data_IF_741123746110
#
_entry.id   IF_741123746110
#
_cell.length_a   1.000
_cell.length_b   1.000
_cell.length_c   1.000
_cell.angle_alpha   90.00
_cell.angle_beta   90.00
_cell.angle_gamma   90.00
#
_symmetry.space_group_name_H-M   'P 1'
#
loop_
_entity.id
_entity.type
_entity.pdbx_description
1 polymer ?
#
# COMPACT_ATOMS: atom_id res chain seq x y z
N UNK A 1 -18.40 -22.09 -46.58
CA UNK A 1 -18.50 -23.09 -45.45
C UNK A 1 -18.10 -22.95 -43.89
N UNK A 2 -18.70 -23.11 -42.63
CA UNK A 2 -18.23 -22.02 -41.31
C UNK A 2 -17.83 -23.57 -40.68
N UNK A 3 -16.58 -23.85 -40.28
CA UNK A 3 -15.75 -24.64 -39.56
C UNK A 3 -16.87 -24.80 -38.33
N UNK A 4 -17.58 -26.09 -37.79
CA UNK A 4 -18.67 -26.49 -36.74
C UNK A 4 -17.36 -26.71 -36.06
N UNK A 5 -17.22 -26.24 -34.67
CA UNK A 5 -15.99 -25.97 -33.28
C UNK A 5 -16.54 -27.62 -33.25
N UNK A 6 -15.35 -28.61 -32.26
CA UNK A 6 -15.67 -29.86 -31.96
C UNK A 6 -16.82 -29.33 -30.26
N UNK A 7 -17.97 -30.35 -29.82
CA UNK A 7 -18.40 -30.06 -28.81
C UNK A 7 -17.85 -30.45 -27.15
N UNK A 8 -16.97 -31.33 -27.97
CA UNK A 8 -15.98 -32.04 -27.13
C UNK A 8 -15.41 -31.03 -25.96
N UNK A 9 -14.45 -30.37 -26.30
CA UNK A 9 -13.85 -30.17 -25.95
C UNK A 9 -14.44 -28.21 -24.38
N UNK A 10 -16.27 -28.55 -25.16
CA UNK A 10 -17.08 -27.50 -24.17
C UNK A 10 -17.37 -28.30 -22.97
N UNK A 11 -17.25 -29.08 -23.18
CA UNK A 11 -17.79 -30.45 -21.90
C UNK A 11 -16.67 -30.58 -21.20
N UNK A 12 -15.43 -30.82 -21.93
CA UNK A 12 -14.22 -30.96 -20.67
C UNK A 12 -13.81 -29.48 -19.77
N UNK A 13 -14.32 -28.51 -21.02
CA UNK A 13 -14.17 -27.12 -19.81
C UNK A 13 -14.80 -27.04 -18.50
N UNK A 14 -16.46 -27.20 -19.26
CA UNK A 14 -17.40 -27.50 -18.01
C UNK A 14 -17.03 -28.17 -17.30
N UNK A 15 -16.78 -29.23 -17.26
CA UNK A 15 -16.35 -30.42 -16.34
C UNK A 15 -15.63 -30.37 -15.26
N UNK A 16 -14.48 -29.27 -15.82
CA UNK A 16 -13.09 -28.21 -14.85
C UNK A 16 -13.64 -27.35 -14.20
N UNK A 17 -14.25 -26.29 -14.65
CA UNK A 17 -14.67 -25.02 -13.85
C UNK A 17 -15.53 -25.71 -12.64
N UNK A 18 -16.67 -27.03 -12.84
CA UNK A 18 -17.43 -27.36 -12.09
C UNK A 18 -16.55 -28.16 -11.11
N UNK A 19 -15.11 -28.42 -11.25
CA UNK A 19 -14.74 -29.29 -9.94
C UNK A 19 -13.80 -27.92 -9.35
N UNK A 20 -13.27 -26.49 -10.42
CA UNK A 20 -12.69 -25.92 -8.94
C UNK A 20 -13.86 -24.93 -8.48
N UNK A 21 -15.26 -24.77 -9.06
CA UNK A 21 -16.40 -24.69 -8.53
C UNK A 21 -16.88 -24.82 -6.80
N UNK A 22 -16.28 -26.57 -6.91
CA UNK A 22 -16.75 -27.54 -5.99
C UNK A 22 -15.28 -27.52 -4.87
N UNK A 23 -14.15 -27.32 -5.62
CA UNK A 23 -13.06 -27.03 -4.85
C UNK A 23 -13.09 -25.59 -3.68
N UNK A 24 -14.08 -24.32 -4.46
CA UNK A 24 -13.82 -23.16 -4.28
C UNK A 24 -14.84 -22.75 -2.49
N UNK A 25 -16.12 -23.79 -3.09
CA UNK A 25 -17.11 -24.20 -2.38
C UNK A 25 -16.64 -25.03 -0.94
N UNK A 26 -15.77 -26.31 -1.00
CA UNK A 26 -15.37 -26.54 0.17
C UNK A 26 -14.01 -26.09 1.08
N UNK A 27 -13.98 -25.36 0.69
CA UNK A 27 -12.83 -24.34 1.21
C UNK A 27 -13.35 -23.32 1.56
N UNK A 28 -14.27 -22.68 1.38
CA UNK A 28 -15.55 -21.49 1.91
C UNK A 28 -15.81 -22.54 3.38
N UNK A 29 -16.54 -24.25 3.00
CA UNK A 29 -16.87 -24.54 3.92
C UNK A 29 -15.88 -24.51 5.10
N UNK A 30 -14.87 -25.25 4.96
CA UNK A 30 -13.48 -25.67 5.85
C UNK A 30 -13.50 -24.12 6.65
N UNK A 31 -13.21 -22.81 5.72
CA UNK A 31 -13.19 -21.44 6.76
C UNK A 31 -14.10 -21.41 7.52
N UNK A 32 -15.01 -21.51 7.22
CA UNK A 32 -16.07 -21.09 8.06
C UNK A 32 -16.63 -21.96 9.39
N UNK A 33 -15.66 -23.37 9.00
CA UNK A 33 -15.79 -24.14 10.24
C UNK A 33 -14.58 -23.64 11.34
N UNK A 34 -13.41 -23.60 10.57
CA UNK A 34 -12.53 -23.06 11.35
C UNK A 34 -13.30 -21.49 12.04
N UNK A 35 -13.12 -20.75 11.39
CA UNK A 35 -14.26 -19.35 12.36
C UNK A 35 -14.89 -19.74 13.09
N UNK A 36 -15.97 -21.12 12.96
CA UNK A 36 -16.48 -21.04 14.07
C UNK A 36 -16.49 -21.93 15.55
N UNK A 37 -15.10 -22.92 15.34
CA UNK A 37 -14.54 -23.19 15.91
C UNK A 37 -13.64 -21.92 16.85
N UNK A 38 -12.98 -20.94 16.29
CA UNK A 38 -12.29 -20.23 16.79
C UNK A 38 -13.53 -18.99 17.74
N UNK A 39 -14.48 -18.91 17.13
CA UNK A 39 -15.93 -18.39 18.21
C UNK A 39 -16.13 -18.64 19.05
N UNK A 40 -16.10 -20.09 19.47
CA UNK A 40 -16.01 -20.58 20.56
C UNK A 40 -15.27 -20.66 21.57
N UNK A 41 -14.32 -20.63 21.52
CA UNK A 41 -12.90 -20.45 22.06
C UNK A 41 -12.79 -18.72 22.91
N UNK A 42 -13.37 -18.17 22.33
CA UNK A 42 -13.67 -16.27 22.07
C UNK A 42 -12.34 -15.61 21.85
N UNK A 43 -12.18 -16.39 20.05
CA UNK A 43 -10.56 -15.89 19.81
C UNK A 43 -10.78 -14.64 18.94
N UNK A 44 -10.07 -13.50 19.64
CA UNK A 44 -9.86 -12.25 18.55
C UNK A 44 -9.69 -12.13 17.47
N UNK A 45 -9.43 -13.59 16.27
CA UNK A 45 -9.07 -13.97 15.02
C UNK A 45 -9.47 -12.47 13.96
N UNK A 46 -10.76 -11.57 14.61
CA UNK A 46 -11.02 -10.54 13.69
C UNK A 46 -10.24 -9.62 13.50
N UNK A 47 -9.48 -9.30 14.49
CA UNK A 47 -9.28 -7.60 15.12
C UNK A 47 -7.24 -7.85 14.68
N UNK A 48 -7.07 -8.99 15.39
CA UNK A 48 -5.26 -9.50 15.25
C UNK A 48 -5.24 -9.10 13.67
N UNK A 49 -4.23 -8.09 13.22
CA UNK A 49 -3.56 -8.16 11.87
C UNK A 49 -3.05 -9.22 11.10
N UNK A 50 -3.79 -10.08 10.11
CA UNK A 50 -3.15 -11.24 9.22
C UNK A 50 -1.13 -10.84 8.83
N UNK A 51 -0.38 -11.39 10.01
CA UNK A 51 0.75 -11.32 9.05
C UNK A 51 0.85 -13.16 8.58
N UNK A 52 0.98 -12.55 7.34
CA UNK A 52 1.23 -13.59 6.61
C UNK A 52 2.17 -13.69 6.35
N UNK A 53 2.94 -15.15 6.59
CA UNK A 53 4.27 -15.26 6.47
C UNK A 53 5.28 -15.13 5.45
N UNK A 54 6.07 -14.32 5.46
CA UNK A 54 7.03 -13.72 4.64
C UNK A 54 7.52 -14.64 3.45
N UNK A 55 7.21 -15.73 3.18
CA UNK A 55 7.49 -16.34 2.02
C UNK A 55 6.19 -16.29 0.86
N UNK A 56 5.00 -16.27 1.88
CA UNK A 56 3.89 -16.08 1.16
C UNK A 56 3.15 -14.56 0.72
N UNK A 57 4.11 -13.72 1.16
CA UNK A 57 3.44 -12.43 1.40
C UNK A 57 4.87 -11.47 -0.04
N UNK A 58 5.48 -12.77 -0.64
CA UNK A 58 6.53 -12.43 -1.63
C UNK A 58 5.50 -13.11 -3.31
N UNK A 59 5.24 -14.22 -2.86
CA UNK A 59 4.35 -14.92 -3.68
C UNK A 59 2.77 -14.25 -3.94
N UNK A 60 2.64 -13.52 -2.93
CA UNK A 60 1.09 -12.58 -3.18
C UNK A 60 1.47 -11.41 -3.78
N UNK A 61 2.89 -11.01 -3.26
CA UNK A 61 3.36 -9.60 -4.22
C UNK A 61 3.62 -9.88 -5.93
N UNK A 62 4.29 -11.03 -6.08
CA UNK A 62 4.19 -11.49 -7.46
C UNK A 62 3.30 -11.37 -8.15
N UNK A 63 1.58 -12.66 -7.42
CA UNK A 63 0.45 -12.52 -8.26
C UNK A 63 0.20 -10.87 -8.37
N UNK A 64 0.22 -9.94 -7.88
CA UNK A 64 -0.94 -9.13 -7.51
C UNK A 64 0.28 -7.91 -8.41
N UNK A 65 1.14 -8.06 -9.33
CA UNK A 65 2.24 -7.56 -10.34
C UNK A 65 2.27 -7.99 -11.47
N UNK A 66 1.74 -9.07 -11.49
CA UNK A 66 1.50 -9.87 -12.70
C UNK A 66 0.29 -10.06 -13.49
N UNK A 67 -0.38 -9.33 -12.78
CA UNK A 67 -1.68 -8.78 -13.38
C UNK A 67 -2.73 -9.24 -12.86
N UNK A 68 -2.88 -10.66 -12.09
CA UNK A 68 -3.57 -11.45 -11.75
C UNK A 68 -4.52 -11.75 -10.86
N UNK A 69 -5.90 -11.73 -10.97
CA UNK A 69 -7.15 -12.59 -9.70
C UNK A 69 -8.07 -10.94 -9.40
N UNK A 70 -7.89 -10.22 -9.99
CA UNK A 70 -9.79 -9.22 -10.06
C UNK A 70 -9.83 -8.95 -11.23
N UNK A 71 -10.47 -9.82 -12.55
CA UNK A 71 -11.00 -9.53 -13.55
C UNK A 71 -12.57 -9.14 -13.56
N UNK A 72 -12.70 -8.00 -13.46
CA UNK A 72 -13.92 -6.65 -13.49
C UNK A 72 -14.73 -7.86 -14.58
N UNK A 73 -15.95 -8.76 -14.57
CA UNK A 73 -16.73 -8.89 -15.50
C UNK A 73 -17.36 -7.78 -16.46
N UNK A 74 -16.92 -8.04 -17.55
CA UNK A 74 -18.06 -7.20 -19.31
C UNK A 74 -18.94 -8.29 -18.96
N UNK A 75 -20.07 -7.48 -18.90
CA UNK A 75 -21.71 -7.63 -19.51
C UNK A 75 -21.53 -6.91 -20.33
N UNK A 76 -21.62 -7.21 -21.43
CA UNK A 76 -22.34 -6.97 -22.82
C UNK A 76 -23.80 -6.39 -23.18
N UNK A 77 -24.17 -5.09 -23.03
CA UNK A 77 -25.19 -4.58 -23.85
C UNK A 77 -25.40 -3.73 -24.90
N UNK A 78 -25.37 -4.34 -25.99
CA UNK A 78 -26.06 -3.81 -26.85
C UNK A 78 -26.15 -2.01 -26.73
N UNK A 79 -25.44 -1.37 -27.09
CA UNK A 79 -26.11 0.44 -27.10
C UNK A 79 -24.75 1.34 -27.64
N UNK A 80 -25.53 2.17 -28.52
CA UNK A 80 -24.83 2.77 -29.34
C UNK A 80 -23.67 3.78 -28.70
N UNK A 81 -23.01 4.45 -29.11
CA UNK A 81 -22.23 5.39 -28.07
C UNK A 81 -22.50 6.85 -28.31
N UNK A 82 -23.23 7.44 -27.37
CA UNK A 82 -23.91 8.95 -27.55
C UNK A 82 -22.52 9.13 -26.69
N UNK A 83 -22.20 10.26 -27.46
CA UNK A 83 -20.82 11.29 -27.33
C UNK A 83 -21.73 12.18 -25.82
N UNK A 84 -21.42 12.19 -24.97
CA UNK A 84 -21.88 13.31 -23.92
C UNK A 84 -21.05 14.32 -24.35
N UNK A 85 -21.79 15.77 -24.54
CA UNK A 85 -21.02 16.79 -24.72
C UNK A 85 -20.14 17.66 -23.70
N UNK A 86 -18.99 18.08 -24.16
CA UNK A 86 -18.24 19.34 -23.27
C UNK A 86 -18.46 19.34 -22.01
N UNK A 87 -17.10 18.17 -21.11
CA UNK A 87 -16.71 18.83 -20.07
C UNK A 87 -15.79 20.12 -20.68
N UNK A 88 -15.89 21.23 -19.75
CA UNK A 88 -15.19 22.48 -19.83
C UNK A 88 -13.90 21.94 -19.21
N UNK A 89 -12.87 22.63 -19.96
CA UNK A 89 -11.53 22.72 -19.64
C UNK A 89 -11.46 22.93 -17.88
N UNK A 90 -11.01 22.21 -17.09
CA UNK A 90 -10.77 22.68 -15.33
C UNK A 90 -9.57 23.31 -15.56
N UNK A 91 -9.48 24.49 -15.76
CA UNK A 91 -8.42 25.94 -15.17
C UNK A 91 -8.20 25.34 -14.15
N UNK A 92 -6.84 26.36 -13.10
CA UNK A 92 -6.76 25.64 -12.02
C UNK A 92 -7.80 25.95 -10.61
N UNK A 93 -8.11 24.88 -10.14
CA UNK A 93 -9.16 24.38 -9.33
C UNK A 93 -8.40 24.63 -7.94
N UNK A 94 -8.22 25.71 -7.31
CA UNK A 94 -7.40 26.05 -6.32
C UNK A 94 -7.58 25.30 -5.21
N UNK A 95 -6.78 24.98 -4.63
CA UNK A 95 -6.61 23.47 -3.58
C UNK A 95 -7.58 24.13 -2.33
N UNK A 96 -8.16 24.18 -1.58
CA UNK A 96 -9.17 24.99 -0.52
C UNK A 96 -7.86 25.40 -0.06
N UNK A 97 -7.59 26.20 0.45
CA UNK A 97 -6.53 26.41 1.78
C UNK A 97 -6.13 26.15 2.90
N UNK A 98 -5.21 25.26 2.69
CA UNK A 98 -5.19 24.07 3.91
C UNK A 98 -4.86 25.30 5.17
N UNK A 99 -6.25 24.74 6.07
CA UNK A 99 -6.52 25.47 6.97
C UNK A 99 -4.84 25.51 7.44
N UNK A 100 -5.08 27.02 8.68
CA UNK A 100 -3.56 26.78 9.19
C UNK A 100 -3.31 25.76 10.30
N UNK A 101 -2.11 25.02 10.40
CA UNK A 101 -2.17 23.69 11.19
C UNK A 101 -2.08 24.52 12.98
N UNK A 102 -3.33 24.83 13.65
CA UNK A 102 -2.84 25.32 15.02
C UNK A 102 -2.66 24.18 15.98
N UNK A 103 -1.33 24.80 16.78
CA UNK A 103 -0.59 24.54 17.21
C UNK A 103 -0.11 22.96 17.61
N UNK A 104 0.59 22.28 16.75
CA UNK A 104 1.19 20.79 17.63
C UNK A 104 1.74 20.86 18.22
N UNK A 105 1.02 20.32 19.96
CA UNK A 105 1.87 20.83 20.87
C UNK A 105 3.67 20.52 20.92
N UNK A 106 4.41 21.23 21.31
CA UNK A 106 5.63 21.45 20.98
C UNK A 106 6.45 20.03 21.41
N UNK A 107 5.66 19.85 22.75
CA UNK A 107 6.23 18.83 23.37
C UNK A 107 5.76 17.36 22.58
N UNK A 108 5.03 17.34 21.60
CA UNK A 108 4.75 15.63 20.98
C UNK A 108 5.76 15.25 19.97
N UNK A 109 6.41 13.86 20.45
CA UNK A 109 7.36 13.36 20.21
C UNK A 109 6.71 13.47 18.38
N UNK A 110 7.99 13.56 17.10
CA UNK A 110 7.52 13.49 15.98
C UNK A 110 7.52 11.96 15.27
N UNK A 111 6.95 11.78 14.76
CA UNK A 111 6.55 10.59 13.98
C UNK A 111 8.26 9.95 13.54
N UNK A 112 8.42 8.82 13.27
CA UNK A 112 9.55 8.65 12.42
C UNK A 112 9.09 8.55 11.10
N UNK A 113 10.10 8.86 10.21
CA UNK A 113 10.19 9.01 9.31
C UNK A 113 10.48 7.14 8.10
N UNK A 114 9.59 7.21 7.41
CA UNK A 114 9.61 6.01 6.74
C UNK A 114 10.94 5.90 5.68
N UNK A 115 11.74 4.49 5.56
CA UNK A 115 12.79 3.96 4.82
C UNK A 115 13.27 4.84 3.79
N UNK A 116 12.17 4.76 3.20
CA UNK A 116 12.57 5.78 1.77
C UNK A 116 12.70 7.58 2.22
N UNK A 117 11.77 8.10 3.11
CA UNK A 117 11.75 9.00 3.37
C UNK A 117 12.91 9.67 4.25
N UNK A 118 14.00 8.91 5.05
CA UNK A 118 15.38 8.76 5.51
C UNK A 118 16.38 8.49 4.32
N UNK A 119 15.87 7.88 3.33
CA UNK A 119 17.32 7.94 2.40
C UNK A 119 17.50 9.20 1.29
N UNK A 120 15.72 9.95 0.71
CA UNK A 120 15.76 10.89 0.36
C UNK A 120 16.57 12.36 1.17
N UNK A 121 16.30 11.96 2.52
CA UNK A 121 16.83 13.20 3.11
C UNK A 121 18.82 13.19 3.47
N UNK A 122 18.99 12.17 2.94
CA UNK A 122 20.78 11.80 3.03
C UNK A 122 20.86 11.79 1.35
N UNK A 123 20.54 11.52 0.72
CA UNK A 123 20.87 11.31 -0.61
C UNK A 123 20.90 12.92 -1.01
N UNK A 124 19.46 13.41 -1.20
CA UNK A 124 19.02 14.53 -1.58
C UNK A 124 20.35 15.71 -2.01
N UNK A 125 21.19 15.61 -0.64
CA UNK A 125 22.42 16.91 -0.66
C UNK A 125 23.28 16.22 -1.94
N UNK A 126 23.38 15.17 -1.47
CA UNK A 126 24.80 14.29 -2.77
C UNK A 126 24.22 13.95 -4.33
N UNK A 127 23.12 13.96 -4.70
CA UNK A 127 22.36 13.80 -6.01
C UNK A 127 22.46 15.31 -6.42
N UNK A 128 21.98 16.44 -5.54
CA UNK A 128 21.62 17.89 -5.97
C UNK A 128 23.14 18.51 -5.88
N UNK A 129 24.63 18.26 -6.01
CA UNK A 129 25.82 18.37 -5.87
C UNK A 129 26.48 17.61 -6.46
N UNK A 130 26.21 16.54 -7.34
CA UNK A 130 26.77 15.82 -8.16
C UNK A 130 26.26 16.01 -9.61
N UNK A 131 25.00 16.48 -9.38
CA UNK A 131 24.34 16.94 -10.89
C UNK A 131 24.97 18.22 -11.34
N UNK A 132 24.57 19.26 -10.27
CA UNK A 132 25.28 20.34 -10.26
C UNK A 132 26.37 20.83 -10.70
N UNK A 133 27.32 19.29 -10.04
CA UNK A 133 28.82 19.72 -10.72
C UNK A 133 29.33 19.09 -12.19
N UNK A 134 28.24 17.93 -12.57
CA UNK A 134 28.31 17.45 -13.92
C UNK A 134 27.57 18.06 -14.45
N UNK A 135 26.47 18.37 -14.85
CA UNK A 135 25.56 19.11 -15.83
C UNK A 135 25.18 20.65 -15.56
N UNK A 136 26.22 21.63 -14.43
CA UNK A 136 25.87 22.64 -14.23
C UNK A 136 24.20 23.46 -13.84
N UNK A 137 23.84 22.12 -14.18
CA UNK A 137 21.99 22.48 -13.27
C UNK A 137 21.29 21.93 -12.02
N UNK A 138 20.87 23.40 -11.69
CA UNK A 138 20.33 23.38 -10.45
C UNK A 138 18.43 22.91 -10.47
N UNK A 139 19.01 21.63 -9.96
CA UNK A 139 17.35 20.99 -9.74
C UNK A 139 16.71 21.05 -8.87
N UNK A 140 15.34 20.93 -9.53
CA UNK A 140 14.34 21.62 -8.71
C UNK A 140 14.18 20.35 -7.34
N UNK A 141 14.03 20.36 -6.35
CA UNK A 141 13.02 19.30 -4.83
C UNK A 141 12.18 18.45 -5.79
N UNK A 142 11.58 18.70 -6.42
CA UNK A 142 10.83 17.65 -6.99
C UNK A 142 11.37 16.54 -7.86
N UNK A 143 12.36 17.49 -8.89
CA UNK A 143 13.40 16.62 -10.28
C UNK A 143 14.43 15.62 -9.19
N UNK A 144 14.67 16.24 -7.78
CA UNK A 144 15.54 14.92 -7.05
C UNK A 144 14.76 13.85 -6.62
N UNK A 145 13.71 14.29 -6.19
CA UNK A 145 12.83 13.56 -5.53
C UNK A 145 12.35 12.41 -6.59
N UNK A 146 11.77 12.72 -7.91
CA UNK A 146 11.91 11.91 -8.75
C UNK A 146 13.09 10.87 -9.43
N UNK A 147 14.51 11.22 -9.41
CA UNK A 147 15.62 10.49 -9.23
C UNK A 147 16.05 9.49 -7.99
N UNK A 148 15.23 10.42 -7.45
CA UNK A 148 15.84 9.38 -5.81
C UNK A 148 14.53 8.45 -5.62
N UNK A 149 13.76 8.67 -6.45
CA UNK A 149 12.50 7.47 -5.77
C UNK A 149 13.31 6.26 -7.13
N UNK A 150 13.35 6.86 -8.61
CA UNK A 150 13.93 5.90 -9.48
C UNK A 150 15.17 4.97 -8.76
N UNK A 151 16.15 5.45 -8.16
CA UNK A 151 17.41 5.10 -7.22
C UNK A 151 17.15 4.15 -6.45
N UNK A 152 15.84 4.51 -4.97
CA UNK A 152 15.51 3.57 -4.50
C UNK A 152 14.86 2.48 -4.94
N UNK A 153 14.05 2.33 -6.11
CA UNK A 153 13.28 1.19 -6.84
C UNK A 153 14.75 0.53 -7.41
N UNK A 154 15.81 0.97 -7.93
CA UNK A 154 16.85 0.04 -8.51
C UNK A 154 18.10 -0.31 -7.19
N UNK A 155 17.55 0.59 -6.27
CA UNK A 155 18.42 -0.30 -4.84
C UNK A 155 17.87 -1.54 -4.77
N UNK A 156 18.98 -2.71 -4.07
CA UNK A 156 19.19 -3.93 -3.44
C UNK A 156 18.42 -4.14 -2.48
N UNK A 157 17.82 -5.42 -2.14
CA UNK A 157 17.54 -5.32 -0.78
C UNK A 157 18.40 -5.10 0.51
N UNK A 158 19.76 -5.51 0.34
CA UNK A 158 20.14 -5.82 0.89
C UNK A 158 20.28 -4.24 1.90
N UNK A 159 20.79 -3.31 0.81
CA UNK A 159 20.81 -1.90 0.76
C UNK A 159 19.66 -1.02 1.57
N UNK A 160 18.69 -1.69 1.18
CA UNK A 160 17.08 -1.27 1.64
C UNK A 160 16.67 -1.70 3.05
N UNK A 161 17.29 -2.78 3.53
CA UNK A 161 17.20 -3.52 4.63
C UNK A 161 17.89 -2.54 5.98
N UNK A 162 18.92 -2.09 5.41
CA UNK A 162 19.68 -0.74 6.53
C UNK A 162 18.74 0.30 7.12
N UNK A 163 17.95 0.88 5.86
CA UNK A 163 17.03 1.86 6.07
C UNK A 163 15.76 1.51 6.86
N UNK A 164 14.97 -0.32 6.05
CA UNK A 164 14.21 -0.65 7.36
C UNK A 164 15.00 -0.61 8.93
N UNK A 165 15.90 -1.14 9.43
CA UNK A 165 16.55 -1.59 10.34
C UNK A 165 16.71 -0.15 11.00
N UNK A 166 16.96 1.09 10.58
CA UNK A 166 17.20 2.07 11.20
C UNK A 166 15.56 2.55 11.42
N UNK A 167 14.64 2.72 10.16
CA UNK A 167 13.10 2.93 10.43
C UNK A 167 12.36 1.86 11.87
N UNK A 168 12.98 0.52 11.74
CA UNK A 168 12.34 -0.12 13.10
C UNK A 168 12.93 0.70 14.35
N UNK A 169 14.49 0.81 14.28
CA UNK A 169 14.73 1.40 15.67
C UNK A 169 14.29 2.66 15.87
N UNK A 170 14.10 3.96 15.33
CA UNK A 170 13.86 5.08 15.57
C UNK A 170 11.80 4.96 15.65
N UNK A 171 10.85 3.52 15.22
CA UNK A 171 10.02 3.61 15.88
C UNK A 171 9.69 3.04 17.12
N UNK A 172 10.89 2.15 17.58
CA UNK A 172 10.58 2.31 18.78
C UNK A 172 11.45 3.25 19.91
N UNK A 173 12.26 4.22 19.36
CA UNK A 173 12.71 4.93 20.24
C UNK A 173 10.92 6.26 20.34
N UNK A 174 10.68 6.38 19.56
CA UNK A 174 9.19 7.73 18.88
C UNK A 174 8.18 6.51 20.16
N UNK A 175 8.30 4.89 20.34
CA UNK A 175 6.93 4.73 20.81
C UNK A 175 7.51 4.93 22.32
N UNK A 176 8.41 4.74 22.93
CA UNK A 176 9.18 5.02 24.18
C UNK A 176 8.61 6.52 24.43
N UNK A 177 9.12 7.29 24.15
CA UNK A 177 8.37 8.68 23.87
C UNK A 177 7.38 9.39 24.22
N UNK A 178 6.46 8.47 23.01
CA UNK A 178 5.04 8.81 23.19
C UNK A 178 4.52 8.54 24.66
N UNK A 179 5.08 7.43 25.07
CA UNK A 179 4.12 6.99 26.15
C UNK A 179 4.62 7.66 27.27
N UNK A 180 5.85 8.19 27.53
CA UNK A 180 6.05 9.45 28.42
C UNK A 180 5.43 10.39 27.82
N UNK A 181 5.13 11.30 27.03
CA UNK A 181 4.47 12.13 26.89
C UNK A 181 3.20 12.14 27.29
N UNK A 182 2.69 10.60 26.71
CA UNK A 182 0.82 10.68 27.33
C UNK A 182 0.55 11.27 28.71
N UNK A 183 2.06 9.65 29.28
CA UNK A 183 1.69 10.38 30.73
C UNK A 183 2.16 11.40 31.46
N UNK A 184 3.52 12.40 30.90
CA UNK A 184 3.42 13.40 31.40
C UNK A 184 1.92 14.77 30.73
N UNK A 185 1.28 14.22 29.91
CA UNK A 185 0.01 14.88 29.98
C UNK A 185 -1.24 14.59 30.29
N UNK A 186 -1.08 13.00 30.95
CA UNK A 186 -2.16 13.02 31.82
C UNK A 186 -2.12 13.37 33.56
N UNK A 187 -0.88 13.15 33.75
CA UNK A 187 -0.33 14.13 34.98
C UNK A 187 -0.62 15.25 34.85
N UNK A 188 -0.07 15.80 34.15
CA UNK A 188 -0.56 17.60 33.73
C UNK A 188 -1.94 17.73 33.90
N UNK A 189 -3.02 17.10 33.41
CA UNK A 189 -4.33 17.58 33.29
C UNK A 189 -5.02 16.94 35.01
N UNK A 190 -4.31 15.95 35.41
CA UNK A 190 -4.83 15.83 37.16
C UNK A 190 -4.55 17.10 37.47
N UNK A 191 -3.36 17.79 37.14
CA UNK A 191 -2.67 18.37 38.54
C UNK A 191 -4.26 19.73 38.60
N UNK A 192 -4.16 20.36 37.23
CA UNK A 192 -5.15 21.26 36.35
C UNK A 192 -6.42 21.04 37.16
N UNK A 193 -7.04 20.05 37.66
CA UNK A 193 -8.36 19.64 37.91
C UNK A 193 -8.63 19.95 39.54
#
# INVERSE_FOLDING_TARGET
MGRMMPKTDNEHLANRIYEIQTLIKKERRKKRLLMMKLDQIGDNYRNVPIIMPPKEVENFQLAMASGGLYGKGDKNASGAPKRKPGRPPKGPVGRPPKKPKEGKDPNLPKRPQNPFFQYCQEQRARVHREYQREQNVELSKKELTKILAQRWHEMGSEQKKIYNLLFEEEKQRYSANISEYQLAKAKESLLKS
#
